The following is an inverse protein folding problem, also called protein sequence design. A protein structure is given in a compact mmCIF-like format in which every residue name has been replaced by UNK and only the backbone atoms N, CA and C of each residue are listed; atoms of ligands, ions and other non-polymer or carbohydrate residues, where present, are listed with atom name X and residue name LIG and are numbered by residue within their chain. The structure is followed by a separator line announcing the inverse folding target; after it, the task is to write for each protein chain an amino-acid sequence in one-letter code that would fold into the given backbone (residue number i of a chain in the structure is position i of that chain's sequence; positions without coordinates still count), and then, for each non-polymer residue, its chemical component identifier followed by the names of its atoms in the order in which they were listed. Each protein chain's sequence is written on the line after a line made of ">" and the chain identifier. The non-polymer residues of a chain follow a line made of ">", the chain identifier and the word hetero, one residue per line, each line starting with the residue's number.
data_IF_209221103720
#
_entry.id   IF_209221103720
#
_cell.length_a   1.000
_cell.length_b   1.000
_cell.length_c   1.000
_cell.angle_alpha   90.00
_cell.angle_beta   90.00
_cell.angle_gamma   90.00
#
_symmetry.space_group_name_H-M   'P 1'
#
loop_
_entity.id
_entity.type
_entity.pdbx_description
1 polymer ?
#
# COMPACT_ATOMS: atom_id res chain seq x y z
N UNK A 1 7.00 -6.28 45.39
CA UNK A 1 6.78 -4.98 44.86
C UNK A 1 5.81 -5.13 43.78
N UNK A 2 4.85 -4.35 44.30
CA UNK A 2 3.31 -4.26 43.77
C UNK A 2 3.89 -3.10 42.69
N UNK A 3 3.29 -3.86 41.39
CA UNK A 3 3.91 -3.10 40.05
C UNK A 3 2.88 -1.37 40.21
N UNK A 4 3.64 -0.89 39.86
CA UNK A 4 3.47 0.71 39.70
C UNK A 4 1.78 1.27 38.96
N UNK A 5 0.34 1.25 39.15
CA UNK A 5 -0.16 1.71 38.28
C UNK A 5 -0.16 3.05 38.58
N UNK A 6 -0.22 3.35 36.99
CA UNK A 6 -0.35 4.69 36.69
C UNK A 6 -1.81 4.86 36.20
N UNK A 7 -2.63 5.48 36.93
CA UNK A 7 -4.33 5.91 37.19
C UNK A 7 -3.68 7.09 36.24
N UNK A 8 -3.62 7.70 35.18
CA UNK A 8 -3.56 8.04 33.92
C UNK A 8 -5.19 9.23 34.10
N UNK A 9 -5.24 10.12 34.80
CA UNK A 9 -6.10 11.16 34.83
C UNK A 9 -5.91 12.28 33.90
N UNK A 10 -4.75 12.72 33.38
CA UNK A 10 -4.42 13.46 32.49
C UNK A 10 -3.66 12.66 31.20
N UNK A 11 -3.55 13.63 30.30
CA UNK A 11 -3.20 13.62 28.78
C UNK A 11 -1.80 12.89 28.78
N UNK A 12 -1.19 11.37 28.57
CA UNK A 12 -0.20 11.26 28.56
C UNK A 12 0.47 11.43 27.35
N UNK A 13 1.50 12.09 27.64
CA UNK A 13 2.07 13.10 26.58
C UNK A 13 3.68 12.14 26.38
N UNK A 14 3.93 11.74 25.25
CA UNK A 14 5.49 11.18 25.33
C UNK A 14 5.56 9.50 25.12
N UNK A 15 4.39 8.98 24.84
CA UNK A 15 4.32 7.63 24.12
C UNK A 15 3.73 8.11 22.97
N UNK A 16 4.55 7.28 21.84
CA UNK A 16 4.50 7.08 20.16
C UNK A 16 3.71 5.92 20.20
N UNK A 17 2.29 6.34 20.22
CA UNK A 17 1.55 5.17 19.78
C UNK A 17 1.37 5.40 18.69
N UNK A 18 1.06 3.60 18.04
CA UNK A 18 -0.02 3.90 16.81
C UNK A 18 -1.42 4.94 16.68
N UNK A 19 -1.35 5.44 16.07
CA UNK A 19 -2.77 6.47 16.27
C UNK A 19 -3.40 6.55 15.15
N UNK A 20 -2.98 5.61 13.67
CA UNK A 20 -3.50 5.31 12.68
C UNK A 20 -3.17 3.68 11.57
N UNK A 21 -4.14 2.79 11.82
CA UNK A 21 -4.00 2.14 10.16
C UNK A 21 -5.07 2.39 9.32
N UNK A 22 -4.99 2.33 8.36
CA UNK A 22 -5.39 2.58 7.53
C UNK A 22 -5.53 1.33 6.17
N UNK A 23 -6.25 1.01 5.58
CA UNK A 23 -6.01 -0.06 4.43
C UNK A 23 -6.73 -0.04 3.17
N UNK A 24 -6.37 -0.20 1.81
CA UNK A 24 -7.15 -0.38 0.75
C UNK A 24 -6.74 -1.33 -0.06
N UNK A 25 -7.69 -2.05 -0.66
CA UNK A 25 -7.18 -2.49 -1.49
C UNK A 25 -8.55 -2.50 -2.41
N UNK A 26 -7.47 -3.29 -4.21
CA UNK A 26 -8.23 -3.61 -5.29
C UNK A 26 -9.98 -4.04 -4.79
N UNK A 27 -10.82 -3.76 -5.48
CA UNK A 27 -11.75 -4.02 -5.88
C UNK A 27 -12.07 -4.62 -7.08
N UNK A 28 -11.35 -4.39 -8.30
CA UNK A 28 -11.45 -5.27 -8.86
C UNK A 28 -9.76 -5.39 -10.08
N UNK A 29 -9.76 -6.10 -10.05
CA UNK A 29 -8.33 -6.41 -11.00
C UNK A 29 -7.80 -5.48 -12.53
N UNK A 30 -6.45 -5.54 -12.39
CA UNK A 30 -6.20 -4.61 -13.67
C UNK A 30 -5.05 -5.33 -14.26
N UNK A 31 -5.42 -5.13 -15.78
CA UNK A 31 -4.49 -5.85 -16.76
C UNK A 31 -3.22 -5.03 -16.94
N UNK A 32 -2.08 -6.05 -16.73
CA UNK A 32 -0.60 -6.01 -16.93
C UNK A 32 -0.34 -4.68 -17.89
N UNK A 33 -0.30 -3.73 -17.45
CA UNK A 33 0.53 -2.51 -18.63
C UNK A 33 1.48 -1.80 -17.34
N UNK A 34 2.59 -1.00 -18.42
CA UNK A 34 3.33 0.15 -17.44
C UNK A 34 2.52 1.28 -17.44
N UNK A 35 1.91 1.20 -15.87
CA UNK A 35 0.93 2.27 -15.52
C UNK A 35 0.97 2.75 -13.80
N UNK A 36 0.90 3.97 -13.11
CA UNK A 36 0.15 3.78 -11.77
C UNK A 36 -1.33 2.61 -11.79
N UNK A 37 -1.28 2.18 -10.62
CA UNK A 37 -2.34 1.18 -9.76
C UNK A 37 -3.25 2.58 -9.69
N UNK A 38 -3.82 3.55 -10.57
CA UNK A 38 -4.57 4.69 -10.20
C UNK A 38 -6.20 4.28 -10.19
N UNK A 39 -6.34 3.28 -10.30
CA UNK A 39 -8.36 2.56 -10.19
C UNK A 39 -8.65 1.63 -9.33
N UNK A 40 -9.58 1.08 -8.81
CA UNK A 40 -10.20 0.43 -8.40
C UNK A 40 -9.88 -0.11 -6.84
N UNK A 41 -9.86 1.23 -6.01
CA UNK A 41 -8.90 1.24 -4.68
C UNK A 41 -10.39 1.52 -3.92
N UNK A 42 -10.07 0.61 -3.06
CA UNK A 42 -11.39 0.88 -2.13
C UNK A 42 -11.09 0.36 -0.76
N UNK A 43 -11.29 0.79 0.74
CA UNK A 43 -11.04 0.65 1.79
C UNK A 43 -11.85 -1.40 1.71
N UNK A 44 -11.19 -1.85 2.67
CA UNK A 44 -12.09 -3.26 2.76
C UNK A 44 -13.46 -2.64 3.73
N UNK A 45 -14.47 -3.29 3.31
CA UNK A 45 -15.74 -2.90 3.97
C UNK A 45 -16.63 -4.47 4.58
N UNK A 46 -16.08 -5.41 4.16
CA UNK A 46 -16.95 -6.77 4.30
C UNK A 46 -16.40 -7.30 5.21
N UNK A 47 -16.93 -7.96 6.38
CA UNK A 47 -16.93 -9.16 7.40
C UNK A 47 -16.63 -8.22 8.43
N UNK A 48 -15.51 -8.32 8.93
CA UNK A 48 -14.62 -7.71 10.69
C UNK A 48 -13.95 -6.58 10.18
N UNK A 49 -13.47 -6.30 8.76
CA UNK A 49 -12.86 -5.62 8.67
C UNK A 49 -12.84 -3.96 9.18
N UNK A 50 -11.56 -3.32 9.67
CA UNK A 50 -11.72 -2.47 10.16
C UNK A 50 -10.66 -1.63 10.15
N UNK A 51 -10.72 0.02 9.87
CA UNK A 51 -9.91 1.10 10.12
C UNK A 51 -9.47 0.98 11.81
N UNK A 52 -8.65 1.96 12.03
CA UNK A 52 -8.29 2.12 13.65
C UNK A 52 -7.27 3.24 13.57
N UNK A 53 -8.21 4.69 13.91
CA UNK A 53 -7.97 5.90 14.31
C UNK A 53 -9.07 6.75 13.72
N UNK A 54 -9.27 8.10 14.13
CA UNK A 54 -10.29 9.16 13.90
C UNK A 54 -9.73 10.02 12.32
N UNK A 55 -8.38 9.85 12.23
CA UNK A 55 -8.04 10.70 11.14
C UNK A 55 -7.26 9.41 10.13
N UNK A 56 -7.77 9.72 8.60
CA UNK A 56 -7.31 8.35 7.73
C UNK A 56 -6.67 9.05 6.49
N UNK A 57 -5.74 8.15 5.62
CA UNK A 57 -5.18 8.23 4.49
C UNK A 57 -6.52 8.57 3.77
N UNK A 58 -6.40 10.02 2.75
CA UNK A 58 -7.28 9.89 1.38
C UNK A 58 -6.74 9.36 0.40
N UNK A 59 -7.34 9.09 -0.58
CA UNK A 59 -6.91 8.44 -1.90
C UNK A 59 -8.23 9.12 -3.40
N UNK A 60 -7.08 9.30 -3.83
CA UNK A 60 -7.54 9.87 -5.60
C UNK A 60 -6.66 9.37 -6.99
N UNK A 61 -7.37 8.56 -7.57
CA UNK A 61 -6.71 7.77 -8.77
C UNK A 61 -5.23 7.70 -8.38
N UNK A 62 -5.31 6.82 -7.43
CA UNK A 62 -4.11 6.08 -7.01
C UNK A 62 -3.09 6.40 -6.15
N UNK A 63 -3.28 8.01 -5.92
CA UNK A 63 -2.17 8.91 -5.63
C UNK A 63 -2.89 9.06 -3.70
N UNK A 64 -2.32 8.58 -2.85
CA UNK A 64 -2.29 8.62 -1.66
C UNK A 64 -2.08 9.42 -0.84
N UNK A 65 -2.77 10.17 -0.21
CA UNK A 65 -2.19 11.49 0.88
C UNK A 65 -2.54 11.04 2.28
N UNK A 66 -1.63 11.52 3.18
CA UNK A 66 -0.97 11.06 4.58
C UNK A 66 -1.86 12.99 4.91
N UNK A 67 -2.84 12.31 6.35
CA UNK A 67 -3.09 13.20 7.49
C UNK A 67 -3.13 13.91 7.68
N UNK A 68 -1.54 13.65 8.37
CA UNK A 68 -0.95 14.57 9.32
C UNK A 68 1.03 14.01 9.22
N UNK A 69 1.63 14.85 9.52
CA UNK A 69 2.94 14.62 9.74
C UNK A 69 3.51 13.83 10.48
N UNK A 70 4.36 12.91 10.37
CA UNK A 70 4.82 11.70 11.18
C UNK A 70 5.45 10.61 10.84
N UNK A 71 6.14 9.68 11.30
CA UNK A 71 6.37 8.23 10.84
C UNK A 71 5.33 7.26 10.44
N UNK A 72 5.39 6.88 9.38
CA UNK A 72 4.55 6.09 8.66
C UNK A 72 5.41 4.99 8.44
N UNK A 73 4.72 3.91 8.51
CA UNK A 73 5.24 2.12 7.63
C UNK A 73 4.37 1.80 6.47
N UNK A 74 4.23 1.85 5.60
CA UNK A 74 4.02 1.72 4.53
C UNK A 74 3.96 0.55 3.35
N UNK A 75 3.16 -1.05 4.00
CA UNK A 75 3.03 -1.87 3.31
C UNK A 75 2.47 -1.84 2.00
N UNK A 76 2.97 -2.69 0.80
CA UNK A 76 2.05 -3.02 -0.04
C UNK A 76 2.46 -4.29 -0.62
N UNK A 77 1.02 -4.92 -0.51
CA UNK A 77 1.11 -6.55 -1.32
C UNK A 77 0.23 -6.33 -2.39
N UNK A 78 0.94 -6.90 -3.82
CA UNK A 78 0.24 -7.31 -5.06
C UNK A 78 0.28 -9.08 -5.18
N UNK A 79 -1.05 -9.42 -5.66
CA UNK A 79 -1.19 -10.54 -5.73
C UNK A 79 -0.96 -10.15 -7.38
N UNK A 80 -0.75 -11.20 -8.61
CA UNK A 80 -0.24 -11.33 -9.68
C UNK A 80 -0.64 -12.52 -10.41
N UNK A 81 -1.30 -12.60 -11.59
CA UNK A 81 -1.53 -13.80 -12.18
C UNK A 81 -0.80 -13.66 -13.71
N UNK A 82 -0.36 -14.49 -14.30
CA UNK A 82 -0.01 -14.79 -15.59
C UNK A 82 -1.08 -16.03 -16.00
N UNK A 83 -1.70 -15.23 -17.44
CA UNK A 83 -2.75 -16.15 -17.75
C UNK A 83 -2.09 -16.24 -19.18
N UNK A 84 -1.01 -17.68 -19.01
CA UNK A 84 -0.71 -18.42 -20.00
C UNK A 84 0.27 -17.51 -21.01
N UNK A 85 1.14 -17.39 -20.10
CA UNK A 85 1.79 -16.12 -21.14
C UNK A 85 3.46 -16.30 -20.11
N UNK A 86 4.52 -15.93 -21.01
CA UNK A 86 5.80 -16.07 -20.25
C UNK A 86 6.37 -14.33 -20.02
N UNK A 87 6.09 -14.11 -19.00
CA UNK A 87 6.34 -12.75 -18.28
C UNK A 87 7.69 -12.58 -17.48
N UNK A 88 9.01 -12.32 -17.56
CA UNK A 88 9.69 -12.89 -16.61
C UNK A 88 10.63 -11.76 -15.72
N UNK A 89 9.78 -10.31 -15.50
CA UNK A 89 10.08 -9.40 -15.03
C UNK A 89 9.19 -8.41 -15.05
N UNK A 90 7.98 -8.40 -13.96
CA UNK A 90 6.94 -7.95 -13.85
C UNK A 90 7.88 -6.99 -12.46
N UNK A 91 7.55 -5.37 -12.15
CA UNK A 91 8.49 -5.05 -11.41
C UNK A 91 6.80 -4.38 -10.83
N UNK A 92 6.95 -4.33 -9.35
CA UNK A 92 5.90 -3.61 -8.84
C UNK A 92 6.19 -2.52 -7.99
N UNK A 93 6.17 -1.14 -7.82
CA UNK A 93 7.37 -0.06 -7.73
C UNK A 93 6.21 0.50 -6.21
N UNK A 94 6.68 0.83 -4.92
CA UNK A 94 6.60 1.63 -3.92
C UNK A 94 6.88 3.32 -4.45
N UNK A 95 6.19 3.88 -4.97
CA UNK A 95 6.36 5.49 -5.62
C UNK A 95 6.01 6.71 -4.30
N UNK A 96 7.56 7.69 -4.34
CA UNK A 96 7.08 8.65 -3.31
C UNK A 96 7.15 9.87 -4.13
N UNK A 97 6.13 11.35 -4.00
CA UNK A 97 6.95 12.60 -4.22
C UNK A 97 7.39 12.99 -2.70
N UNK A 98 7.92 14.30 -3.03
CA UNK A 98 7.96 15.49 -2.15
C UNK A 98 7.84 16.78 -3.09
N UNK A 99 7.14 17.24 -3.88
CA UNK A 99 7.01 18.37 -4.34
C UNK A 99 5.55 17.82 -5.14
N UNK A 100 4.90 16.93 -4.86
CA UNK A 100 3.72 16.47 -5.31
C UNK A 100 3.18 16.81 -7.07
N UNK A 101 4.57 16.11 -7.69
CA UNK A 101 4.82 16.46 -9.22
C UNK A 101 5.52 15.48 -9.84
N UNK A 102 7.11 15.15 -9.22
CA UNK A 102 7.17 13.99 -9.85
C UNK A 102 7.94 13.11 -8.94
N UNK A 103 7.50 11.88 -9.05
CA UNK A 103 7.60 10.30 -8.05
C UNK A 103 8.90 9.64 -8.51
N UNK A 104 9.78 9.29 -7.20
CA UNK A 104 10.75 8.63 -7.18
C UNK A 104 10.72 7.03 -6.53
N UNK A 105 11.31 5.87 -7.29
CA UNK A 105 11.28 4.46 -6.92
C UNK A 105 11.60 4.59 -5.22
N UNK A 106 10.98 4.03 -4.43
CA UNK A 106 11.50 3.98 -2.88
C UNK A 106 11.57 2.57 -2.68
N UNK A 107 10.70 1.84 -2.88
CA UNK A 107 10.44 0.11 -2.74
C UNK A 107 10.33 -0.62 -4.40
N UNK A 108 10.57 -1.73 -4.17
CA UNK A 108 10.12 -2.05 -5.72
C UNK A 108 10.24 -3.90 -5.25
N UNK A 109 8.93 -5.20 -5.82
CA UNK A 109 8.81 -6.21 -5.70
C UNK A 109 8.74 -6.48 -6.74
N UNK A 110 9.76 -7.77 -6.89
CA UNK A 110 9.45 -8.69 -8.12
C UNK A 110 9.41 -9.86 -8.60
N UNK A 111 8.39 -10.08 -9.50
CA UNK A 111 7.78 -11.19 -9.92
C UNK A 111 8.20 -11.32 -11.12
N UNK A 112 7.62 -12.98 -11.81
CA UNK A 112 7.68 -13.22 -13.48
C UNK A 112 7.55 -14.58 -13.28
N UNK A 113 6.85 -15.16 -14.48
CA UNK A 113 7.10 -16.42 -14.56
C UNK A 113 7.53 -16.73 -16.34
N UNK A 114 8.49 -17.96 -16.28
CA UNK A 114 8.78 -18.52 -17.74
C UNK A 114 7.77 -19.48 -18.54
N UNK A 115 6.54 -19.90 -18.08
CA UNK A 115 5.51 -20.48 -18.57
C UNK A 115 4.81 -19.64 -19.67
N UNK A 116 4.43 -20.37 -20.22
CA UNK A 116 4.14 -19.78 -21.98
C UNK A 116 2.07 -20.75 -21.79
N UNK A 117 2.23 -21.78 -21.17
CA UNK A 117 1.05 -22.92 -21.13
C UNK A 117 0.58 -23.19 -19.73
N UNK A 118 0.66 -22.34 -18.97
CA UNK A 118 0.34 -22.57 -17.22
C UNK A 118 -0.11 -21.65 -17.00
N UNK A 119 -1.23 -21.01 -16.18
CA UNK A 119 -1.21 -19.76 -15.32
C UNK A 119 -0.53 -20.62 -14.05
N UNK A 120 0.34 -19.08 -14.04
CA UNK A 120 1.19 -18.60 -12.50
C UNK A 120 0.24 -17.80 -11.74
N UNK A 121 0.44 -18.00 -10.23
CA UNK A 121 0.24 -16.83 -9.34
C UNK A 121 1.32 -16.67 -8.35
N UNK A 122 1.41 -15.26 -8.04
CA UNK A 122 2.22 -14.60 -7.12
C UNK A 122 1.32 -13.58 -6.64
N UNK A 123 2.26 -13.80 -5.17
CA UNK A 123 2.47 -12.52 -4.13
C UNK A 123 3.30 -11.87 -4.03
N UNK A 124 3.53 -11.00 -3.78
CA UNK A 124 4.67 -10.29 -4.36
C UNK A 124 4.77 -8.58 -3.14
N UNK A 125 5.82 -8.25 -2.37
CA UNK A 125 5.16 -7.25 -1.37
C UNK A 125 6.38 -6.39 -1.41
N UNK A 126 6.05 -5.04 -0.87
CA UNK A 126 7.30 -4.13 -0.59
C UNK A 126 7.21 -3.33 0.84
N UNK A 127 7.91 -3.23 2.28
CA UNK A 127 7.45 -2.22 2.60
C UNK A 127 8.37 -0.86 3.31
N UNK A 128 8.44 0.21 3.50
CA UNK A 128 8.85 1.41 3.86
C UNK A 128 8.26 1.86 5.03
N UNK A 129 9.36 2.60 5.65
CA UNK A 129 9.00 3.64 6.94
C UNK A 129 9.11 4.88 6.10
N UNK A 130 8.94 6.07 6.23
CA UNK A 130 8.62 7.45 5.98
C UNK A 130 8.82 7.92 7.08
N UNK A 131 9.68 9.61 6.89
CA UNK A 131 9.31 10.54 7.61
C UNK A 131 8.22 11.73 6.79
N UNK A 132 7.03 11.94 7.10
CA UNK A 132 6.12 12.77 6.61
C UNK A 132 6.34 14.26 7.01
N UNK A 133 6.62 15.22 6.61
CA UNK A 133 7.24 16.66 7.39
C UNK A 133 5.98 17.48 6.49
N UNK A 134 5.58 17.02 5.08
CA UNK A 134 5.01 18.11 4.07
C UNK A 134 3.75 17.06 3.48
N UNK A 135 2.20 17.51 4.28
CA UNK A 135 1.33 16.30 3.62
C UNK A 135 0.56 16.92 2.41
N UNK A 136 1.08 18.61 2.09
CA UNK A 136 0.77 19.10 0.68
C UNK A 136 1.46 18.29 -0.14
N UNK A 137 2.41 18.18 -0.34
CA UNK A 137 3.76 17.65 -1.38
C UNK A 137 4.33 16.19 -1.37
N UNK A 138 3.86 16.03 -0.06
CA UNK A 138 4.88 14.24 0.07
C UNK A 138 3.34 13.43 -0.17
N UNK A 139 3.64 12.07 -0.53
CA UNK A 139 2.32 11.53 -1.27
C UNK A 139 3.09 10.23 -1.69
N UNK A 140 2.31 8.94 -1.88
CA UNK A 140 2.64 7.99 -2.12
C UNK A 140 1.43 7.32 -3.24
N UNK A 141 2.47 6.73 -4.20
CA UNK A 141 1.69 5.77 -5.00
C UNK A 141 2.22 4.22 -5.07
N UNK A 142 1.47 3.63 -6.22
CA UNK A 142 1.97 2.58 -6.55
C UNK A 142 1.93 2.29 -8.22
N UNK A 143 3.13 1.56 -8.71
CA UNK A 143 2.89 1.26 -10.44
C UNK A 143 3.70 0.10 -10.79
N UNK A 144 3.37 -0.28 -11.48
CA UNK A 144 3.26 -1.45 -12.37
C UNK A 144 4.42 -1.83 -13.72
N UNK A 145 5.65 -2.15 -13.73
CA UNK A 145 6.02 -1.73 -15.20
C UNK A 145 6.83 -3.05 -15.48
N UNK A 146 7.14 -3.10 -16.61
CA UNK A 146 7.88 -4.45 -17.68
C UNK A 146 6.79 -5.24 -17.20
N UNK A 147 5.51 -4.81 -17.83
CA UNK A 147 4.74 -6.30 -18.17
C UNK A 147 5.06 -6.25 -19.60
N UNK A 148 5.28 -7.65 -20.40
CA UNK A 148 5.31 -8.13 -21.88
C UNK A 148 4.07 -8.05 -21.88
N UNK A 149 3.30 -8.39 -21.09
CA UNK A 149 1.73 -8.77 -21.99
C UNK A 149 0.63 -8.37 -21.05
N UNK A 150 -0.27 -7.91 -21.16
CA UNK A 150 -1.70 -8.06 -20.72
C UNK A 150 -2.35 -9.08 -19.98
N UNK A 151 -2.03 -10.03 -20.36
CA UNK A 151 -2.36 -11.32 -19.47
C UNK A 151 -1.90 -11.83 -18.51
N UNK A 152 -0.56 -10.64 -17.89
CA UNK A 152 -0.68 -10.63 -16.69
C UNK A 152 -1.12 -9.63 -16.01
N UNK A 153 -2.10 -9.85 -14.91
CA UNK A 153 -2.95 -8.95 -14.54
C UNK A 153 -2.24 -8.67 -12.58
N UNK A 154 -2.61 -7.80 -12.28
CA UNK A 154 -2.75 -7.31 -10.76
C UNK A 154 -3.74 -7.46 -10.20
N UNK A 155 -4.28 -8.56 -9.83
CA UNK A 155 -5.37 -9.26 -9.15
C UNK A 155 -6.05 -8.29 -7.88
N UNK A 156 -7.48 -8.40 -8.15
CA UNK A 156 -8.19 -7.42 -7.18
C UNK A 156 -9.54 -8.03 -7.03
N UNK A 157 -10.31 -8.02 -5.39
CA UNK A 157 -11.65 -8.56 -5.40
C UNK A 157 -12.28 -7.86 -4.38
N UNK A 158 -13.35 -7.47 -4.41
CA UNK A 158 -14.03 -6.66 -3.21
C UNK A 158 -14.58 -7.66 -1.98
N UNK A 159 -14.48 -9.25 -2.02
CA UNK A 159 -14.73 -10.15 -1.09
C UNK A 159 -13.70 -10.61 0.23
N UNK A 160 -12.33 -10.54 -0.75
CA UNK A 160 -11.47 -10.67 -0.09
C UNK A 160 -10.05 -9.75 -0.76
N UNK A 161 -9.08 -9.45 0.51
CA UNK A 161 -8.25 -9.14 0.21
C UNK A 161 -6.74 -9.63 -1.00
N UNK A 162 -6.67 -9.37 -2.12
CA UNK A 162 -5.48 -9.50 -2.88
C UNK A 162 -4.55 -8.60 -2.95
N UNK A 163 -4.38 -7.68 -3.04
CA UNK A 163 -3.53 -6.53 -3.66
C UNK A 163 -4.10 -5.51 -2.63
N UNK A 164 -3.13 -5.00 -1.61
CA UNK A 164 -3.54 -4.39 -0.55
C UNK A 164 -2.18 -3.22 -0.54
N UNK A 165 -2.61 -1.62 0.27
CA UNK A 165 -1.54 -0.77 0.47
C UNK A 165 -2.40 -0.69 2.13
N UNK A 166 -1.32 -0.56 3.04
CA UNK A 166 -1.73 -0.77 4.06
C UNK A 166 -0.98 0.43 4.86
N UNK A 167 -1.51 1.50 5.58
CA UNK A 167 -0.88 2.64 6.28
C UNK A 167 -1.05 2.61 8.08
N UNK A 168 0.33 2.56 8.66
CA UNK A 168 0.53 2.64 9.70
C UNK A 168 1.29 4.30 10.32
N UNK A 169 0.88 4.75 11.12
CA UNK A 169 1.13 5.71 11.40
C UNK A 169 1.88 5.61 12.64
N UNK A 170 2.94 5.57 13.12
CA UNK A 170 3.99 4.87 14.03
C UNK A 170 4.40 5.63 15.15
N UNK A 171 4.45 7.20 14.95
CA UNK A 171 4.85 8.26 15.63
C UNK A 171 5.28 9.70 15.22
N UNK A 172 5.20 10.54 15.57
CA UNK A 172 5.74 11.70 15.79
C UNK A 172 6.54 12.22 14.63
N UNK A 173 6.96 13.25 13.87
CA UNK A 173 8.34 13.45 13.55
C UNK A 173 9.08 14.42 14.60
#
# INVERSE_FOLDING_TARGET
>A
PSGATIANSGTATGFNQITMIDQFRLSASIAGANHVIDANWERPDTGISAQFGSIQMSQSSGIFTFPSTGFYKVDFIAGLSYGNVADNQTNIFTQFTENNSSYANYAVAFAGSNSSSNNSRFTVSSSIIVDITDTSNQKVRFEGTSFQSSNVVIEGDTGYNVTTATFTRIGDT
#
